data_IF_200144725203
#
_entry.id   IF_200144725203
#
_cell.length_a   1.000
_cell.length_b   1.000
_cell.length_c   1.000
_cell.angle_alpha   90.00
_cell.angle_beta   90.00
_cell.angle_gamma   90.00
#
_symmetry.space_group_name_H-M   'P 1'
#
loop_
_entity.id
_entity.type
_entity.pdbx_description
1 polymer ?
#
# COMPACT_ATOMS: atom_id res chain seq x y z
N UNK A 1 28.49 -5.09 -1.32
CA UNK A 1 26.08 -5.03 -1.25
C UNK A 1 25.93 -3.90 -1.76
N UNK A 2 25.26 -4.07 -2.85
CA UNK A 2 24.63 -2.67 -2.66
C UNK A 2 23.71 -2.34 -1.81
N UNK A 3 23.87 -1.29 -0.98
CA UNK A 3 22.61 -0.55 0.10
C UNK A 3 21.88 0.06 -0.91
N UNK A 4 20.47 0.48 -0.30
CA UNK A 4 19.42 1.42 -0.54
C UNK A 4 19.44 2.47 0.56
N UNK A 5 19.23 3.74 0.05
CA UNK A 5 19.06 4.90 0.92
C UNK A 5 17.55 5.58 0.55
N UNK A 6 16.69 5.89 1.89
CA UNK A 6 15.58 6.67 1.72
C UNK A 6 15.60 7.66 1.51
N UNK A 7 16.70 8.51 1.26
CA UNK A 7 16.98 10.28 1.27
C UNK A 7 16.44 10.81 2.35
N UNK A 8 15.28 11.55 2.18
CA UNK A 8 15.10 12.66 3.63
C UNK A 8 14.40 11.64 4.54
N UNK A 9 13.69 11.02 4.50
CA UNK A 9 12.49 10.33 4.93
C UNK A 9 13.24 8.90 5.57
N UNK A 10 14.37 8.97 6.94
CA UNK A 10 14.71 7.98 7.69
C UNK A 10 13.98 7.02 8.80
N UNK A 11 12.40 7.18 8.40
CA UNK A 11 11.45 6.82 9.47
C UNK A 11 10.38 7.24 9.36
N UNK A 12 9.61 6.94 9.92
CA UNK A 12 8.04 7.16 9.78
C UNK A 12 7.61 8.76 9.72
N UNK A 13 6.65 8.85 9.15
CA UNK A 13 6.28 10.41 9.51
C UNK A 13 4.65 10.51 9.94
N UNK A 14 4.13 9.99 11.40
CA UNK A 14 3.58 9.95 11.70
C UNK A 14 2.27 11.40 11.85
N UNK A 15 2.63 12.35 11.41
CA UNK A 15 2.02 13.50 11.46
C UNK A 15 1.39 13.22 9.72
N UNK A 16 1.63 12.61 8.79
CA UNK A 16 1.48 12.68 7.34
C UNK A 16 0.51 11.67 7.71
N UNK A 17 0.53 10.65 8.33
CA UNK A 17 -0.90 9.41 8.46
C UNK A 17 -2.26 9.98 8.12
N UNK A 18 -3.66 10.02 7.34
CA UNK A 18 -4.84 10.25 7.67
C UNK A 18 -5.15 8.83 7.07
N UNK A 19 -6.76 9.07 7.49
CA UNK A 19 -7.46 8.05 7.35
C UNK A 19 -8.78 8.58 6.68
N UNK A 20 -9.54 8.35 5.35
CA UNK A 20 -10.67 8.75 5.07
C UNK A 20 -11.69 8.83 6.00
N UNK A 21 -12.51 9.19 5.89
CA UNK A 21 -13.59 9.50 7.08
C UNK A 21 -14.75 9.27 6.16
N UNK A 22 -14.95 7.86 6.22
CA UNK A 22 -16.03 7.33 5.25
C UNK A 22 -17.20 7.42 6.33
N UNK A 23 -18.74 7.45 5.62
CA UNK A 23 -19.57 6.85 6.54
C UNK A 23 -19.89 5.58 7.34
N UNK A 24 -19.02 4.80 6.53
CA UNK A 24 -19.41 3.47 7.00
C UNK A 24 -18.63 2.96 8.20
N UNK A 25 -17.16 3.71 8.18
CA UNK A 25 -16.69 3.25 9.35
C UNK A 25 -16.27 4.10 10.70
N UNK A 26 -16.62 5.73 10.34
CA UNK A 26 -16.23 6.51 10.76
C UNK A 26 -16.79 6.56 12.29
N UNK A 27 -17.74 5.29 12.71
CA UNK A 27 -18.46 5.19 14.31
C UNK A 27 -17.10 4.43 14.95
N UNK A 28 -16.60 3.51 13.93
CA UNK A 28 -15.39 2.42 14.32
C UNK A 28 -14.13 2.56 15.01
N UNK A 29 -13.89 4.25 13.63
CA UNK A 29 -12.06 4.66 14.46
C UNK A 29 -12.24 5.40 15.44
N UNK A 30 -10.95 4.96 15.90
CA UNK A 30 -10.60 5.90 16.51
C UNK A 30 -9.59 7.11 16.02
N UNK A 31 -10.53 8.46 16.36
CA UNK A 31 -10.13 9.58 15.87
C UNK A 31 -9.46 10.35 16.49
N UNK A 32 -8.92 9.78 18.00
CA UNK A 32 -7.95 10.58 18.95
C UNK A 32 -6.97 10.42 18.59
N UNK A 33 -6.23 9.36 17.57
CA UNK A 33 -5.11 9.12 17.51
C UNK A 33 -4.78 8.84 16.22
N UNK A 34 -6.14 9.17 15.30
CA UNK A 34 -6.02 9.10 13.41
C UNK A 34 -6.59 10.55 13.33
N UNK A 35 -5.89 11.28 12.32
CA UNK A 35 -6.44 12.34 11.22
C UNK A 35 -7.26 11.96 10.54
N UNK A 36 -8.64 12.64 10.61
CA UNK A 36 -9.43 12.75 8.96
C UNK A 36 -8.66 12.87 7.84
N UNK A 37 -9.42 12.32 6.51
CA UNK A 37 -9.04 13.45 5.37
C UNK A 37 -10.34 13.28 4.70
N UNK A 38 -10.68 14.08 4.07
CA UNK A 38 -12.37 14.37 3.45
C UNK A 38 -12.16 13.19 2.42
N UNK A 39 -13.13 12.77 2.05
CA UNK A 39 -13.10 11.93 0.70
C UNK A 39 -12.74 12.39 -0.58
N UNK A 40 -13.21 13.78 -0.91
CA UNK A 40 -12.56 14.44 -1.84
C UNK A 40 -11.34 14.78 -2.25
N UNK A 41 -10.36 15.07 -1.14
CA UNK A 41 -9.05 14.81 -1.26
C UNK A 41 -8.30 14.03 -1.29
N UNK A 42 -8.52 12.78 -0.48
CA UNK A 42 -8.28 11.52 -1.01
C UNK A 42 -8.69 11.19 -2.90
N UNK A 43 -9.70 11.59 -3.13
CA UNK A 43 -10.27 11.41 -4.86
C UNK A 43 -8.68 11.98 -5.48
N UNK A 44 -9.19 13.67 -4.93
CA UNK A 44 -7.59 14.06 -5.62
C UNK A 44 -5.75 13.74 -5.42
N UNK A 45 -5.79 13.41 -4.56
CA UNK A 45 -4.41 12.39 -4.12
C UNK A 45 -4.32 11.40 -4.88
N UNK A 46 -5.38 10.42 -5.01
CA UNK A 46 -5.71 9.25 -5.81
C UNK A 46 -5.42 9.53 -7.27
N UNK A 47 -6.20 10.52 -7.54
CA UNK A 47 -5.90 11.22 -8.98
C UNK A 47 -4.97 11.33 -9.40
N UNK A 48 -4.10 12.14 -8.58
CA UNK A 48 -2.61 12.52 -8.83
C UNK A 48 -1.51 11.54 -8.94
N UNK A 49 -1.71 10.62 -8.16
CA UNK A 49 -0.89 9.03 -7.76
C UNK A 49 -1.29 8.78 -9.27
N UNK A 50 -2.57 8.16 -9.31
CA UNK A 50 -2.65 7.40 -10.80
C UNK A 50 -1.88 8.29 -11.56
N UNK A 51 -1.36 9.34 -12.08
CA UNK A 51 -1.47 10.30 -13.23
C UNK A 51 0.28 10.00 -13.45
N UNK A 52 0.82 10.50 -11.57
CA UNK A 52 2.51 10.38 -11.71
C UNK A 52 2.78 8.83 -12.48
N UNK A 53 2.26 7.62 -11.87
CA UNK A 53 3.01 6.42 -12.34
C UNK A 53 2.11 5.96 -13.61
N UNK A 54 1.24 6.49 -14.12
CA UNK A 54 0.81 6.48 -15.78
C UNK A 54 2.10 5.88 -16.79
N UNK A 55 2.89 7.17 -17.05
CA UNK A 55 3.90 7.00 -17.59
C UNK A 55 5.74 6.11 -17.31
N UNK A 56 5.27 6.07 -16.28
CA UNK A 56 6.74 5.60 -15.30
C UNK A 56 7.12 4.71 -15.32
N UNK A 57 7.89 4.06 -15.34
CA UNK A 57 8.36 2.48 -14.69
C UNK A 57 7.31 1.75 -13.41
N UNK A 58 7.38 0.53 -13.53
CA UNK A 58 6.49 0.44 -11.99
C UNK A 58 6.84 -0.79 -12.09
N UNK A 59 6.75 -1.70 -10.65
CA UNK A 59 6.77 -2.73 -10.28
C UNK A 59 5.58 -3.40 -9.53
N UNK A 60 5.16 -4.24 -10.02
CA UNK A 60 3.71 -4.62 -9.18
C UNK A 60 4.20 -6.03 -8.60
N UNK A 61 3.98 -5.90 -7.68
CA UNK A 61 4.21 -6.97 -6.28
C UNK A 61 2.84 -7.81 -5.84
N UNK A 62 2.32 -9.03 -5.70
CA UNK A 62 1.12 -9.34 -5.03
C UNK A 62 1.83 -10.56 -4.13
N UNK A 63 1.24 -10.09 -2.90
CA UNK A 63 1.68 -10.74 -1.60
C UNK A 63 0.54 -11.07 -0.67
N UNK A 64 0.74 -12.24 0.55
CA UNK A 64 0.06 -12.15 1.40
C UNK A 64 0.10 -11.15 2.57
N UNK A 65 -0.78 -10.46 3.35
CA UNK A 65 -0.51 -10.20 4.76
C UNK A 65 -1.21 -11.70 5.49
N UNK A 66 -1.09 -12.07 6.49
CA UNK A 66 -0.92 -12.71 7.61
C UNK A 66 -1.30 -14.57 6.94
N UNK A 67 -0.24 -15.45 7.44
CA UNK A 67 -0.34 -16.80 7.37
C UNK A 67 -1.33 -17.68 7.17
N UNK A 68 -2.34 -17.34 7.84
CA UNK A 68 -3.87 -18.37 7.89
C UNK A 68 -4.72 -17.99 6.47
N UNK A 69 -4.87 -18.72 5.39
CA UNK A 69 -5.32 -18.65 4.37
C UNK A 69 -7.12 -18.37 4.40
N UNK A 70 -7.42 -18.45 5.60
CA UNK A 70 -8.77 -18.12 6.26
C UNK A 70 -8.99 -16.51 5.96
N UNK A 71 -7.50 -16.03 6.82
CA UNK A 71 -7.51 -14.57 7.11
C UNK A 71 -6.69 -13.56 6.45
N UNK A 72 -5.75 -14.21 5.91
CA UNK A 72 -4.90 -13.31 4.77
C UNK A 72 -5.96 -12.53 4.27
N UNK A 73 -4.75 -11.28 3.89
CA UNK A 73 -5.28 -10.47 2.79
C UNK A 73 -4.64 -10.39 1.50
N UNK A 74 -5.42 -10.34 0.37
CA UNK A 74 -4.34 -10.33 -0.54
C UNK A 74 -4.17 -8.72 -0.96
N UNK A 75 -2.89 -8.43 -1.20
CA UNK A 75 -2.48 -6.75 -1.65
C UNK A 75 -1.74 -7.04 -2.66
N UNK A 76 -1.78 -6.05 -3.05
CA UNK A 76 -1.06 -5.61 -4.13
C UNK A 76 -0.30 -4.40 -4.33
N UNK A 77 1.04 -4.44 -4.56
CA UNK A 77 1.63 -3.40 -4.32
C UNK A 77 1.76 -2.69 -5.67
N UNK A 78 2.14 -1.22 -6.29
CA UNK A 78 2.39 -1.10 -7.52
C UNK A 78 3.26 0.22 -7.19
N UNK A 79 4.72 0.35 -7.09
CA UNK A 79 5.65 1.02 -6.50
C UNK A 79 6.64 1.38 -8.08
N UNK A 80 7.17 2.60 -7.74
CA UNK A 80 8.24 2.64 -8.77
C UNK A 80 9.62 2.51 -8.04
N UNK A 81 9.50 2.10 -7.18
CA UNK A 81 11.32 1.71 -6.76
C UNK A 81 12.01 0.41 -7.03
N UNK A 82 12.43 -0.17 -7.34
CA UNK A 82 12.78 -1.66 -7.70
C UNK A 82 12.97 -2.16 -5.57
N UNK A 83 13.96 -1.43 -4.78
CA UNK A 83 14.49 -1.71 -3.53
C UNK A 83 13.05 -1.56 -2.43
N UNK A 84 11.79 -0.97 -3.08
CA UNK A 84 10.87 -0.80 -2.50
C UNK A 84 9.87 -2.61 -2.58
N UNK A 85 10.13 -2.73 -3.85
CA UNK A 85 9.45 -4.53 -4.28
C UNK A 85 10.09 -5.16 -3.59
N UNK A 86 11.24 -5.48 -3.80
CA UNK A 86 12.16 -6.11 -2.79
C UNK A 86 12.11 -5.86 -1.51
N UNK A 87 11.41 -4.99 -0.76
CA UNK A 87 11.06 -4.89 0.58
C UNK A 87 9.85 -5.76 0.63
N UNK A 88 9.40 -5.19 0.02
CA UNK A 88 7.70 -5.66 0.05
C UNK A 88 7.77 -7.48 0.32
N UNK A 89 8.53 -7.99 -1.22
CA UNK A 89 8.58 -9.22 -1.41
C UNK A 89 9.12 -10.09 0.15
N UNK A 90 9.90 -9.29 0.74
CA UNK A 90 10.71 -9.87 1.69
C UNK A 90 9.96 -10.09 2.85
N UNK A 91 9.31 -8.95 2.82
CA UNK A 91 8.57 -8.40 4.45
C UNK A 91 7.23 -9.42 4.46
N UNK A 92 6.17 -10.31 3.38
CA UNK A 92 5.31 -10.36 3.42
C UNK A 92 5.32 -11.78 2.65
N UNK A 93 4.15 -12.68 2.81
CA UNK A 93 4.21 -13.81 2.53
C UNK A 93 3.97 -14.19 0.56
N UNK A 94 4.53 -14.60 0.53
CA UNK A 94 4.89 -15.15 -1.88
C UNK A 94 3.97 -15.29 -1.83
N UNK A 95 2.81 -15.59 -2.91
CA UNK A 95 2.01 -16.55 -3.57
C UNK A 95 2.47 -17.27 -4.12
N UNK A 96 2.72 -18.95 -4.71
CA UNK A 96 2.79 -19.71 -5.06
C UNK A 96 2.21 -19.25 -6.53
N UNK A 97 3.31 -20.05 -7.66
CA UNK A 97 2.78 -19.63 -9.34
C UNK A 97 1.36 -20.19 -9.44
N UNK A 98 0.25 -21.01 -9.01
CA UNK A 98 -0.76 -21.21 -8.86
C UNK A 98 -1.78 -20.41 -8.00
N UNK A 99 -1.66 -19.53 -7.03
CA UNK A 99 -2.16 -18.75 -6.26
C UNK A 99 -1.96 -17.50 -7.31
N UNK A 100 -0.66 -17.15 -7.34
CA UNK A 100 -1.17 -15.83 -8.74
C UNK A 100 -2.08 -15.60 -9.73
N UNK A 101 -1.95 -17.36 -10.74
CA UNK A 101 -2.97 -17.58 -11.66
C UNK A 101 -4.28 -16.74 -11.51
N UNK A 102 -4.70 -17.11 -10.26
CA UNK A 102 -6.03 -16.39 -9.75
C UNK A 102 -5.73 -15.05 -8.80
N UNK A 103 -4.99 -14.84 -8.89
CA UNK A 103 -4.91 -13.61 -7.75
C UNK A 103 -5.35 -12.24 -7.99
N UNK A 104 -6.62 -11.95 -6.89
CA UNK A 104 -7.42 -11.07 -7.06
C UNK A 104 -7.25 -9.79 -5.71
N UNK A 105 -6.03 -8.69 -5.99
CA UNK A 105 -6.47 -7.76 -4.44
C UNK A 105 -7.32 -7.79 -3.65
N UNK A 106 -7.38 -7.77 -2.34
CA UNK A 106 -8.56 -6.73 -1.62
C UNK A 106 -8.10 -5.39 -1.07
N UNK A 107 -6.88 -5.06 -1.37
CA UNK A 107 -6.23 -3.65 -0.79
C UNK A 107 -4.99 -3.77 -2.25
N UNK A 108 -5.30 -2.32 -2.70
CA UNK A 108 -3.78 -1.85 -3.40
C UNK A 108 -3.02 -1.01 -3.02
N UNK A 109 -1.64 -0.84 -2.85
CA UNK A 109 -0.79 -0.01 -2.36
C UNK A 109 0.14 0.92 -3.36
N UNK A 110 -0.14 2.05 -3.19
CA UNK A 110 0.43 2.87 -4.35
C UNK A 110 1.93 3.59 -4.00
N UNK A 111 3.01 3.35 -4.38
CA UNK A 111 4.26 4.40 -3.83
C UNK A 111 4.87 5.15 -5.25
#
# INVERSE_FOLDING_TARGET
MPAAYSGKYTGRTPKDKHIVREAQTESDIWWDANRPLEPEDYQTIRTKIGAYLADRPKYVVDTYAGADPEYRIAVRFVVERPYHALFIRQLLIRPTAEELATFVPEWTVLD
#
